data_IF_833035825000
#
_entry.id   IF_833035825000
#
_cell.length_a   1.000
_cell.length_b   1.000
_cell.length_c   1.000
_cell.angle_alpha   90.00
_cell.angle_beta   90.00
_cell.angle_gamma   90.00
#
_symmetry.space_group_name_H-M   'P 1'
#
loop_
_entity.id
_entity.type
_entity.pdbx_description
1 polymer ?
#
# COMPACT_ATOMS: atom_id res chain seq x y z
N UNK A 1 -7.49 25.12 6.57
CA UNK A 1 -8.39 23.63 6.78
C UNK A 1 -7.02 22.62 7.02
N UNK A 2 -6.99 22.74 8.35
CA UNK A 2 -6.40 21.62 9.07
C UNK A 2 -6.32 20.03 8.38
N UNK A 3 -5.29 19.78 8.10
CA UNK A 3 -4.30 18.62 7.29
C UNK A 3 -4.20 17.97 8.76
N UNK A 4 -5.18 17.78 9.69
CA UNK A 4 -5.27 16.12 10.40
C UNK A 4 -4.71 14.83 9.51
N UNK A 5 -3.50 14.85 10.82
CA UNK A 5 -3.11 13.65 10.41
C UNK A 5 -4.33 12.61 11.00
N UNK A 6 -4.98 12.14 9.92
CA UNK A 6 -6.10 11.37 10.16
C UNK A 6 -6.06 10.13 9.16
N UNK A 7 -5.72 8.67 10.07
CA UNK A 7 -5.70 7.63 9.11
C UNK A 7 -6.32 7.31 8.14
N UNK A 8 -6.51 6.72 6.98
CA UNK A 8 -7.14 7.05 5.73
C UNK A 8 -8.42 5.83 6.13
N UNK A 9 -9.54 6.26 5.72
CA UNK A 9 -10.81 5.95 5.96
C UNK A 9 -10.83 4.70 5.71
N UNK A 10 -10.04 3.80 4.88
CA UNK A 10 -10.07 2.38 4.66
C UNK A 10 -9.34 1.66 6.13
N UNK A 11 -8.40 2.47 6.53
CA UNK A 11 -8.09 1.69 7.69
C UNK A 11 -8.28 1.79 9.02
N UNK A 12 -10.45 2.22 8.80
CA UNK A 12 -10.92 1.53 9.49
C UNK A 12 -11.91 1.14 9.72
N UNK A 13 -12.04 0.22 8.45
CA UNK A 13 -12.64 -0.73 8.13
C UNK A 13 -12.56 -1.69 9.03
N UNK A 14 -13.71 -2.72 9.17
CA UNK A 14 -13.46 -3.74 9.84
C UNK A 14 -12.87 -4.62 9.73
N UNK A 15 -12.76 -4.96 8.20
CA UNK A 15 -12.37 -6.11 7.37
C UNK A 15 -10.74 -5.85 7.71
N UNK A 16 -10.09 -4.75 8.24
CA UNK A 16 -8.45 -4.49 8.47
C UNK A 16 -7.92 -3.92 10.02
N UNK A 17 -9.28 -4.11 10.95
CA UNK A 17 -8.97 -3.67 12.43
C UNK A 17 -8.70 -5.03 12.61
N UNK A 18 -8.37 -5.83 12.23
CA UNK A 18 -7.41 -7.35 12.86
C UNK A 18 -5.67 -7.48 12.15
N UNK A 19 -5.74 -5.91 11.33
CA UNK A 19 -4.45 -6.07 10.53
C UNK A 19 -3.90 -5.63 11.81
N UNK A 20 -2.40 -5.50 11.69
CA UNK A 20 -1.48 -4.78 12.31
C UNK A 20 -1.23 -3.25 12.14
N UNK A 21 -0.97 -2.46 12.92
CA UNK A 21 -0.59 -0.99 12.20
C UNK A 21 0.38 -0.96 11.42
N UNK A 22 1.48 -1.65 11.62
CA UNK A 22 2.87 -1.70 10.90
C UNK A 22 2.63 -1.86 9.81
N UNK A 23 1.76 -3.26 9.03
CA UNK A 23 1.50 -3.37 7.98
C UNK A 23 0.55 -2.32 7.45
N UNK A 24 -0.56 -1.80 7.93
CA UNK A 24 -1.63 -0.67 7.76
C UNK A 24 -0.63 0.34 7.03
N UNK A 25 0.40 0.90 8.19
CA UNK A 25 1.05 1.72 8.20
C UNK A 25 1.97 1.46 6.21
N UNK A 26 2.68 0.61 6.41
CA UNK A 26 3.17 0.37 4.95
C UNK A 26 2.81 0.04 4.13
N UNK A 27 1.36 -0.21 3.86
CA UNK A 27 0.51 -0.10 2.68
C UNK A 27 0.22 1.14 1.93
N UNK A 28 0.06 2.17 3.23
CA UNK A 28 -0.17 3.29 3.67
C UNK A 28 0.70 4.26 2.38
N UNK A 29 2.28 4.10 2.83
CA UNK A 29 3.33 4.56 2.11
C UNK A 29 3.24 3.75 0.89
N UNK A 30 3.38 2.42 0.94
CA UNK A 30 3.32 2.19 -0.33
C UNK A 30 1.97 2.02 -1.73
N UNK A 31 0.81 2.40 -1.43
CA UNK A 31 -0.25 2.76 -2.10
C UNK A 31 0.17 4.55 -2.40
N UNK A 32 0.24 5.11 -1.62
CA UNK A 32 0.00 7.03 -1.28
C UNK A 32 1.27 7.59 -1.91
N UNK A 33 2.10 7.09 -1.27
CA UNK A 33 3.81 7.31 -1.79
C UNK A 33 3.84 7.74 -3.13
N UNK A 34 3.62 6.24 -3.45
CA UNK A 34 4.14 5.50 -4.62
C UNK A 34 3.34 6.59 -5.99
N UNK A 35 2.14 6.45 -5.62
CA UNK A 35 0.98 7.12 -6.59
C UNK A 35 1.67 9.07 -7.01
N UNK A 36 2.11 9.81 -5.80
CA UNK A 36 2.66 10.61 -6.00
C UNK A 36 4.01 10.47 -6.53
N UNK A 37 5.06 9.32 -6.89
CA UNK A 37 6.12 9.55 -7.40
C UNK A 37 6.69 9.19 -8.56
N UNK A 38 7.31 9.80 -9.19
CA UNK A 38 7.84 9.53 -10.34
C UNK A 38 8.72 8.13 -10.78
N UNK A 39 8.16 7.54 -12.30
CA UNK A 39 9.29 6.01 -12.11
C UNK A 39 10.56 6.19 -11.67
N UNK A 40 11.24 7.72 -11.86
CA UNK A 40 13.10 7.83 -11.50
C UNK A 40 12.92 7.70 -10.06
N UNK A 41 11.78 8.06 -9.44
CA UNK A 41 12.10 8.03 -7.48
C UNK A 41 11.27 6.53 -7.10
N UNK A 42 10.57 5.89 -7.66
CA UNK A 42 9.73 5.12 -7.69
C UNK A 42 10.31 3.87 -7.14
N UNK A 43 11.54 3.62 -8.09
CA UNK A 43 12.72 2.57 -8.01
C UNK A 43 13.21 2.54 -6.94
N UNK A 44 13.95 3.43 -6.22
CA UNK A 44 15.03 3.83 -5.22
C UNK A 44 13.76 3.99 -3.99
N UNK A 45 12.58 4.16 -3.92
CA UNK A 45 11.47 3.87 -2.63
C UNK A 45 10.86 2.62 -2.71
N UNK A 46 10.86 2.10 -3.57
CA UNK A 46 10.70 0.77 -3.56
C UNK A 46 12.00 -0.10 -3.11
N UNK A 47 13.24 0.46 -3.50
CA UNK A 47 14.61 -0.60 -2.81
C UNK A 47 14.31 -0.64 -1.29
N UNK A 48 14.28 1.00 -0.27
CA UNK A 48 13.87 1.31 0.18
C UNK A 48 12.86 0.73 1.05
N UNK A 49 11.77 1.00 0.34
CA UNK A 49 10.37 -0.03 0.95
C UNK A 49 10.88 -1.57 1.58
N UNK A 50 11.45 -2.18 0.12
CA UNK A 50 11.48 -3.65 0.45
C UNK A 50 12.58 -4.02 1.56
N UNK A 51 13.67 -3.08 1.38
CA UNK A 51 14.18 -3.68 2.97
C UNK A 51 13.56 -3.11 3.86
N UNK A 52 12.88 -2.23 4.19
CA UNK A 52 12.15 -2.08 5.82
C UNK A 52 11.30 -3.05 5.66
N UNK A 53 10.54 -2.99 4.82
CA UNK A 53 9.68 -4.55 4.89
C UNK A 53 10.79 -6.43 5.41
N UNK A 54 11.91 -6.38 5.27
CA UNK A 54 12.26 -7.30 5.23
C UNK A 54 12.99 -7.39 6.86
N UNK A 55 13.45 -6.04 7.01
CA UNK A 55 13.63 -5.88 8.43
C UNK A 55 12.28 -5.46 9.62
N UNK A 56 11.19 -5.29 9.31
CA UNK A 56 10.33 -4.96 9.91
C UNK A 56 9.41 -6.65 10.18
N UNK A 57 9.42 -7.49 9.43
CA UNK A 57 8.94 -8.96 9.27
C UNK A 57 7.75 -8.77 8.51
N UNK A 58 7.27 -7.11 8.08
CA UNK A 58 5.89 -7.15 7.36
C UNK A 58 5.90 -8.16 5.94
N UNK A 59 5.07 -8.99 6.59
CA UNK A 59 4.46 -9.86 5.53
C UNK A 59 2.63 -9.89 5.67
N UNK A 60 2.07 -9.82 4.37
CA UNK A 60 0.93 -10.01 4.00
C UNK A 60 0.29 -11.52 4.03
N UNK A 61 -1.28 -12.00 4.69
CA UNK A 61 -1.56 -13.15 4.08
C UNK A 61 -2.38 -12.50 2.90
N UNK A 62 -3.04 -13.69 1.92
CA UNK A 62 -3.88 -13.22 0.54
C UNK A 62 -4.78 -12.77 0.94
N UNK A 63 -5.67 -13.03 2.77
CA UNK A 63 -6.50 -12.98 3.31
C UNK A 63 -6.60 -11.29 3.75
N UNK A 64 -5.51 -10.43 4.03
CA UNK A 64 -5.32 -9.29 4.74
C UNK A 64 -5.25 -8.55 3.09
N UNK A 65 -4.32 -8.98 2.08
CA UNK A 65 -4.16 -8.25 1.27
C UNK A 65 -5.48 -8.07 0.23
N UNK A 66 -5.99 -8.92 0.75
CA UNK A 66 -7.45 -8.91 -0.06
C UNK A 66 -8.39 -7.96 0.47
N UNK A 67 -8.56 -7.70 2.10
CA UNK A 67 -9.56 -6.98 3.12
C UNK A 67 -8.97 -5.84 3.06
N UNK A 68 -7.55 -5.59 2.63
CA UNK A 68 -7.16 -4.37 2.14
C UNK A 68 -7.54 -3.31 1.19
N UNK A 69 -6.62 -4.41 0.35
CA UNK A 69 -7.44 -3.86 -1.27
C UNK A 69 -8.67 -3.68 -1.39
N UNK A 70 -9.68 -4.32 -0.50
CA UNK A 70 -11.38 -3.92 -0.74
C UNK A 70 -11.63 -2.91 -0.14
N UNK A 71 -10.88 -2.58 1.20
CA UNK A 71 -11.06 -1.17 1.74
C UNK A 71 -10.53 0.06 1.20
N UNK A 72 -9.14 0.10 0.58
CA UNK A 72 -8.84 0.86 -0.10
C UNK A 72 -9.47 1.61 -1.03
N UNK A 73 -9.77 0.20 -1.80
CA UNK A 73 -10.71 0.69 -3.37
C UNK A 73 -12.35 0.91 -2.78
N UNK A 74 -12.78 0.90 -1.96
CA UNK A 74 -14.31 1.18 -1.40
C UNK A 74 -14.02 2.66 -1.02
N UNK A 75 -12.49 3.40 -0.86
CA UNK A 75 -13.00 4.88 0.07
C UNK A 75 -11.24 5.38 -0.93
N UNK A 76 -10.76 5.33 -2.12
CA UNK A 76 -10.48 5.33 -3.39
C UNK A 76 -11.31 5.61 -4.87
N UNK A 77 -10.86 6.37 -5.67
CA UNK A 77 -11.41 6.70 -6.47
C UNK A 77 -10.98 5.72 -7.77
N UNK A 78 -11.74 5.67 -8.94
CA UNK A 78 -11.28 4.55 -9.63
C UNK A 78 -10.18 4.77 -10.50
N UNK A 79 -9.54 6.46 -10.19
CA UNK A 79 -8.25 6.41 -10.97
C UNK A 79 -7.12 6.32 -10.17
N UNK A 80 -7.63 6.49 -8.70
CA UNK A 80 -6.36 5.99 -8.08
C UNK A 80 -5.77 3.90 -7.99
N UNK A 81 -7.18 3.80 -7.91
CA UNK A 81 -7.22 1.82 -7.95
C UNK A 81 -6.62 1.73 -9.42
N UNK A 82 -6.43 2.38 -10.24
CA UNK A 82 -5.80 2.07 -11.50
C UNK A 82 -4.67 2.32 -11.54
N UNK A 83 -3.75 3.10 -11.19
CA UNK A 83 -2.68 3.71 -10.25
C UNK A 83 -2.19 2.36 -9.80
N UNK A 84 -2.82 2.17 -8.50
CA UNK A 84 -2.75 1.07 -7.13
C UNK A 84 -2.49 -0.64 -8.71
N UNK A 85 -3.19 -0.56 -9.17
CA UNK A 85 -2.96 -2.04 -9.78
C UNK A 85 -1.53 -1.95 -10.58
N UNK A 86 -1.66 -0.78 -11.68
CA UNK A 86 0.05 -0.73 -12.14
C UNK A 86 0.86 -0.77 -11.47
N UNK A 87 1.23 -0.39 -10.00
CA UNK A 87 2.34 -0.18 -9.17
C UNK A 87 2.13 -2.06 -8.67
N UNK A 88 1.27 -2.49 -8.12
CA UNK A 88 1.22 -3.81 -7.51
C UNK A 88 1.93 -5.07 -9.22
N UNK A 89 0.98 -4.31 -10.33
CA UNK A 89 1.36 -5.35 -11.29
C UNK A 89 2.91 -4.99 -11.21
N UNK A 90 3.46 -4.13 -11.68
CA UNK A 90 5.12 -3.81 -11.70
C UNK A 90 6.15 -4.20 -10.80
N UNK A 91 5.40 -4.63 -9.36
CA UNK A 91 6.21 -5.64 -8.52
C UNK A 91 5.87 -7.11 -9.01
N UNK A 92 4.92 -7.49 -8.77
CA UNK A 92 4.55 -8.48 -9.02
C UNK A 92 5.57 -9.63 -10.34
N UNK A 93 5.83 -8.82 -11.27
CA UNK A 93 6.72 -9.16 -12.64
C UNK A 93 8.23 -9.38 -12.50
N UNK A 94 8.52 -8.86 -11.11
CA UNK A 94 9.78 -9.11 -11.10
C UNK A 94 10.32 -10.45 -10.32
N UNK A 95 9.42 -10.94 -10.30
CA UNK A 95 9.19 -12.55 -9.59
C UNK A 95 9.46 -14.03 -10.46
N UNK A 96 9.89 -13.23 -11.93
CA UNK A 96 9.80 -14.42 -13.25
C UNK A 96 11.36 -14.08 -13.64
N UNK A 97 12.32 -14.14 -13.35
CA UNK A 97 13.35 -14.35 -14.17
C UNK A 97 14.31 -15.08 -13.17
#
# INVERSE_FOLDING_TARGET
>A
MDHQTDSPAWMQEPSVRHIPKEKLDFLQKLVFESASLTPRQLLPFLMALAQRSRAERISFSQEEMTAIIEAIRKYSTPDEIAKMDQILKLMSQKKGG
#
